data_IF_102997060722
#
_entry.id   IF_102997060722
#
_cell.length_a   1.000
_cell.length_b   1.000
_cell.length_c   1.000
_cell.angle_alpha   90.00
_cell.angle_beta   90.00
_cell.angle_gamma   90.00
#
_symmetry.space_group_name_H-M   'P 1'
#
loop_
_entity.id
_entity.type
_entity.pdbx_description
1 polymer ?
#
# COMPACT_ATOMS: atom_id res chain seq x y z
N UNK A 1 21.31 0.56 -3.92
CA UNK A 1 21.83 0.32 -2.12
C UNK A 1 21.00 -0.62 -1.61
N UNK A 2 19.78 -0.96 -1.65
CA UNK A 2 18.94 -1.77 -0.83
C UNK A 2 19.45 -3.39 -1.19
N UNK A 3 19.57 -3.76 -2.10
CA UNK A 3 20.33 -5.18 -2.16
C UNK A 3 21.21 -5.57 -1.50
N UNK A 4 22.25 -4.97 -0.61
CA UNK A 4 23.16 -5.12 0.19
C UNK A 4 22.80 -5.80 1.25
N UNK A 5 21.88 -5.35 1.86
CA UNK A 5 21.33 -5.54 3.32
C UNK A 5 19.88 -6.66 3.07
N UNK A 6 19.48 -7.58 2.10
CA UNK A 6 18.87 -8.45 2.01
C UNK A 6 19.49 -9.48 1.65
N UNK A 7 19.56 -10.55 3.14
CA UNK A 7 20.63 -11.37 3.45
C UNK A 7 18.97 -12.18 3.98
N UNK A 8 18.92 -13.35 3.19
CA UNK A 8 18.08 -14.53 3.42
C UNK A 8 18.61 -15.09 4.94
N UNK A 9 17.67 -15.95 5.40
CA UNK A 9 17.83 -17.06 6.20
C UNK A 9 17.11 -18.23 5.71
N UNK A 10 17.94 -19.30 6.87
CA UNK A 10 17.35 -20.79 6.64
C UNK A 10 15.55 -20.90 6.50
N UNK A 11 15.28 -19.93 7.49
CA UNK A 11 13.63 -19.88 7.58
C UNK A 11 13.14 -18.85 6.50
N UNK A 12 13.54 -18.72 5.49
CA UNK A 12 13.31 -17.91 4.38
C UNK A 12 14.16 -17.20 2.98
N UNK A 13 13.42 -16.83 2.40
CA UNK A 13 14.08 -15.87 1.28
C UNK A 13 14.35 -14.74 1.14
N UNK A 14 14.92 -13.61 0.94
CA UNK A 14 14.29 -11.81 0.35
C UNK A 14 15.17 -11.95 -0.76
N UNK A 15 14.83 -10.97 -1.80
CA UNK A 15 15.23 -10.45 -2.70
C UNK A 15 14.62 -8.73 -2.93
N UNK A 16 15.44 -8.06 -3.95
CA UNK A 16 15.06 -6.92 -4.74
C UNK A 16 14.74 -7.04 -5.90
N UNK A 17 13.53 -6.47 -6.83
CA UNK A 17 13.31 -6.45 -7.84
C UNK A 17 13.35 -5.03 -7.84
N UNK A 18 14.12 -4.24 -9.01
CA UNK A 18 13.92 -2.79 -10.07
C UNK A 18 12.45 -2.85 -10.67
N UNK A 19 11.43 -2.94 -10.60
CA UNK A 19 9.95 -2.72 -11.35
C UNK A 19 9.56 -1.75 -10.99
N UNK A 20 8.52 -0.84 -11.80
CA UNK A 20 7.47 -0.18 -11.64
C UNK A 20 6.48 -0.43 -11.84
N UNK A 21 5.96 -0.15 -10.78
CA UNK A 21 4.39 -0.36 -10.21
C UNK A 21 2.99 -0.17 -11.38
N UNK A 22 3.52 0.85 -12.51
CA UNK A 22 2.79 0.58 -13.81
C UNK A 22 2.56 -0.39 -14.38
N UNK A 23 3.96 -1.44 -14.16
CA UNK A 23 3.70 -2.91 -14.79
C UNK A 23 3.63 -3.77 -13.84
N UNK A 24 2.52 -4.35 -13.75
CA UNK A 24 2.34 -5.24 -12.23
C UNK A 24 2.33 -6.75 -12.78
N UNK A 25 2.78 -6.71 -13.83
CA UNK A 25 2.75 -7.84 -14.49
C UNK A 25 4.55 -8.28 -14.25
N UNK A 26 4.99 -7.31 -14.40
CA UNK A 26 6.43 -7.39 -14.63
C UNK A 26 6.89 -7.86 -12.93
N UNK A 27 6.34 -6.93 -11.88
CA UNK A 27 6.57 -7.13 -10.27
C UNK A 27 5.88 -8.65 -10.37
N UNK A 28 4.88 -9.21 -10.70
CA UNK A 28 4.65 -10.16 -10.33
C UNK A 28 5.47 -11.64 -11.16
N UNK A 29 5.85 -11.35 -12.36
CA UNK A 29 6.68 -12.16 -13.15
C UNK A 29 8.23 -11.96 -12.28
N UNK A 30 8.98 -10.85 -11.59
CA UNK A 30 9.95 -11.27 -10.37
C UNK A 30 9.85 -11.04 -9.37
N UNK A 31 8.91 -11.48 -8.81
CA UNK A 31 8.44 -11.43 -7.33
C UNK A 31 8.49 -13.14 -7.23
N UNK A 32 7.70 -14.07 -8.50
CA UNK A 32 7.46 -15.40 -8.50
C UNK A 32 8.36 -15.75 -8.74
N UNK A 33 10.30 -15.64 -8.88
CA UNK A 33 11.31 -15.99 -8.55
C UNK A 33 11.80 -16.46 -7.39
N UNK A 34 10.97 -15.86 -6.31
CA UNK A 34 11.51 -15.68 -4.91
C UNK A 34 10.14 -16.49 -4.10
N UNK A 35 9.27 -15.68 -4.67
CA UNK A 35 7.89 -16.14 -3.69
C UNK A 35 6.72 -17.66 -4.60
N UNK A 36 6.45 -18.26 -3.99
CA UNK A 36 5.42 -18.82 -4.35
C UNK A 36 3.88 -18.90 -4.27
N UNK A 37 3.76 -17.88 -5.36
CA UNK A 37 2.29 -17.10 -5.28
C UNK A 37 1.16 -17.79 -5.74
N UNK A 38 1.34 -19.80 -5.53
CA UNK A 38 0.47 -20.57 -5.45
C UNK A 38 -0.31 -20.97 -4.17
N UNK A 39 1.14 -20.31 -3.35
CA UNK A 39 0.26 -20.12 -1.73
C UNK A 39 -0.02 -18.30 -1.06
N UNK A 40 -0.86 -18.83 0.05
CA UNK A 40 -1.09 -17.07 0.15
C UNK A 40 0.11 -16.25 0.78
N UNK A 41 0.06 -15.11 -0.44
CA UNK A 41 0.56 -13.41 -0.09
C UNK A 41 0.63 -12.74 0.68
N UNK A 42 1.44 -11.65 1.22
CA UNK A 42 0.71 -10.61 1.93
C UNK A 42 1.23 -9.71 1.03
N UNK A 43 0.44 -8.84 0.56
CA UNK A 43 0.78 -7.52 -0.74
C UNK A 43 0.62 -6.48 0.57
N UNK A 44 1.78 -5.49 0.09
CA UNK A 44 2.12 -4.50 1.14
C UNK A 44 2.12 -3.53 0.30
N UNK A 45 1.47 -2.57 0.20
CA UNK A 45 1.63 -1.04 -0.64
C UNK A 45 1.14 0.56 0.31
N UNK A 46 2.22 0.86 0.23
CA UNK A 46 2.23 1.52 1.63
C UNK A 46 2.69 3.35 1.09
N UNK A 47 2.32 4.37 0.66
CA UNK A 47 2.54 5.10 0.23
C UNK A 47 2.70 5.81 -1.10
N UNK A 48 2.38 4.94 -1.80
CA UNK A 48 2.97 4.44 -3.37
C UNK A 48 1.83 4.82 -3.91
N UNK A 49 0.50 4.69 -3.65
CA UNK A 49 -0.94 4.42 -4.76
C UNK A 49 -0.78 5.72 -5.34
N UNK A 50 -0.49 7.12 -4.26
CA UNK A 50 -0.17 8.86 -4.50
C UNK A 50 0.09 8.86 -5.95
N UNK A 51 1.33 8.18 -6.45
CA UNK A 51 2.06 8.70 -7.45
C UNK A 51 1.36 8.33 -9.33
N UNK A 52 0.27 7.51 -8.60
CA UNK A 52 -0.26 7.13 -9.63
C UNK A 52 -1.38 8.33 -10.19
N UNK A 53 -1.57 9.09 -11.58
CA UNK A 53 -2.49 10.06 -11.31
C UNK A 53 -3.95 9.90 -11.14
N UNK A 54 -4.01 8.41 -12.13
CA UNK A 54 -5.44 7.91 -12.41
C UNK A 54 -5.80 7.36 -11.49
N UNK A 55 -6.87 7.81 -10.63
CA UNK A 55 -7.56 6.45 -9.43
C UNK A 55 -7.88 5.40 -10.32
N UNK A 56 -8.80 4.89 -11.08
CA UNK A 56 -8.94 3.53 -11.60
C UNK A 56 -8.27 3.18 -12.12
N UNK A 57 -6.81 3.86 -13.06
CA UNK A 57 -5.82 2.96 -13.26
C UNK A 57 -4.66 2.89 -11.79
N UNK A 58 -4.74 3.57 -10.82
CA UNK A 58 -4.42 2.65 -9.51
C UNK A 58 -5.33 1.85 -9.09
N UNK A 59 -5.95 1.73 -9.29
CA UNK A 59 -7.03 0.64 -8.50
C UNK A 59 -6.97 -0.86 -9.92
N UNK A 60 -6.69 -0.63 -10.91
CA UNK A 60 -6.89 -1.81 -11.83
C UNK A 60 -5.53 -2.09 -11.77
N UNK A 61 -4.23 -1.34 -11.35
CA UNK A 61 -2.96 -2.18 -11.08
C UNK A 61 -2.95 -2.86 -9.62
N UNK A 62 -3.78 -2.57 -8.06
CA UNK A 62 -3.89 -2.88 -7.29
C UNK A 62 -4.83 -4.40 -7.31
N UNK A 63 -6.17 -4.33 -8.45
CA UNK A 63 -6.86 -5.16 -9.08
C UNK A 63 -5.59 -6.90 -9.71
N UNK A 64 -5.00 -6.24 -10.64
CA UNK A 64 -4.02 -6.84 -11.31
C UNK A 64 -3.18 -7.74 -9.95
N UNK A 65 -2.34 -7.03 -9.46
CA UNK A 65 -1.58 -7.85 -8.21
C UNK A 65 -2.58 -9.02 -7.23
N UNK A 66 -3.70 -8.34 -6.88
CA UNK A 66 -4.38 -9.27 -6.01
C UNK A 66 -4.88 -10.30 -6.50
N UNK A 67 -5.35 -10.11 -7.95
CA UNK A 67 -6.20 -11.20 -8.70
C UNK A 67 -5.19 -12.66 -8.70
N UNK A 68 -3.85 -11.92 -8.85
CA UNK A 68 -2.82 -13.15 -8.90
C UNK A 68 -2.14 -14.00 -7.93
N UNK A 69 -2.62 -13.57 -6.14
CA UNK A 69 -2.38 -14.31 -5.83
C UNK A 69 -3.43 -15.19 -4.95
N UNK A 70 -3.91 -16.08 -4.53
CA UNK A 70 -4.45 -17.35 -4.08
C UNK A 70 -4.92 -16.75 -3.13
N UNK A 71 -6.86 -17.34 -3.02
CA UNK A 71 -8.09 -17.41 -1.35
C UNK A 71 -6.81 -17.10 0.02
N UNK A 72 -7.03 -16.38 1.12
CA UNK A 72 -6.83 -16.28 2.22
C UNK A 72 -4.59 -15.06 2.35
N UNK A 73 -4.86 -15.01 0.88
CA UNK A 73 -3.58 -13.70 0.96
C UNK A 73 -4.40 -12.42 1.52
N UNK A 74 -3.34 -11.38 2.11
CA UNK A 74 -3.37 -10.35 2.37
C UNK A 74 -3.30 -9.23 1.53
N UNK A 75 -3.94 -8.20 1.88
CA UNK A 75 -3.62 -6.82 1.44
C UNK A 75 -3.69 -5.84 2.18
N UNK A 76 -2.44 -5.20 2.86
CA UNK A 76 -2.11 -4.33 3.87
C UNK A 76 -1.41 -2.91 2.76
N UNK A 77 -2.90 -2.03 3.26
CA UNK A 77 -2.24 -0.90 2.24
C UNK A 77 -2.76 0.45 3.20
N UNK A 78 -2.00 1.94 2.86
CA UNK A 78 -2.28 3.20 3.01
C UNK A 78 -1.89 4.39 2.52
N UNK A 79 -2.19 5.25 2.04
CA UNK A 79 -1.93 6.29 1.84
C UNK A 79 -2.14 7.85 1.97
N UNK A 80 -1.61 8.45 1.39
CA UNK A 80 -2.16 9.93 1.64
C UNK A 80 -3.39 10.43 2.04
N UNK A 81 -4.06 11.02 2.58
CA UNK A 81 -5.54 11.34 2.59
C UNK A 81 -6.02 12.99 2.37
N UNK A 82 -6.69 13.28 1.78
CA UNK A 82 -6.98 14.90 0.64
C UNK A 82 -8.21 15.65 2.25
N UNK A 83 -8.50 15.10 3.27
CA UNK A 83 -9.15 15.60 4.93
C UNK A 83 -8.78 16.94 5.22
N UNK A 84 -6.96 17.32 5.17
CA UNK A 84 -6.54 17.65 6.07
C UNK A 84 -5.94 18.95 4.86
N UNK A 85 -5.70 20.25 5.67
CA UNK A 85 -5.61 21.18 4.78
C UNK A 85 -4.23 21.46 4.83
N UNK A 86 -3.32 21.18 5.98
CA UNK A 86 -1.95 21.39 5.97
C UNK A 86 -1.33 20.21 4.88
N UNK A 87 -1.59 19.22 5.05
CA UNK A 87 -1.52 17.84 4.50
C UNK A 87 -1.64 18.28 2.62
N UNK A 88 -2.63 18.75 2.28
CA UNK A 88 -3.04 19.11 0.74
C UNK A 88 -2.02 20.68 0.71
N UNK A 89 -1.63 21.50 1.18
CA UNK A 89 -0.71 22.38 0.71
C UNK A 89 1.07 21.89 0.81
N UNK A 90 1.01 21.15 1.50
CA UNK A 90 2.35 20.35 1.79
C UNK A 90 2.77 19.73 0.40
N UNK A 91 0.98 18.60 0.09
CA UNK A 91 1.73 18.20 -1.11
C UNK A 91 1.43 18.72 -2.66
N UNK A 92 1.14 19.97 -2.52
CA UNK A 92 0.86 21.13 -3.81
C UNK A 92 2.40 21.67 -3.83
N UNK A 93 3.12 22.06 -2.81
CA UNK A 93 4.49 22.44 -2.67
C UNK A 93 5.48 21.35 -2.86
N UNK A 94 5.07 20.32 -2.37
CA UNK A 94 5.86 18.60 -2.71
C UNK A 94 5.83 18.43 -4.22
N UNK A 95 4.96 18.71 -5.38
CA UNK A 95 4.25 18.69 -6.26
C UNK A 95 5.18 19.88 -7.08
N UNK A 96 5.14 21.05 -6.88
CA UNK A 96 5.85 22.20 -7.24
C UNK A 96 7.68 22.29 -7.40
N UNK A 97 7.86 21.51 -6.46
CA UNK A 97 9.35 21.17 -6.59
C UNK A 97 10.05 20.42 -7.67
N UNK A 98 9.47 20.03 -8.44
CA UNK A 98 9.87 19.25 -10.00
C UNK A 98 9.58 17.72 -9.44
N UNK A 99 9.75 17.25 -8.46
CA UNK A 99 9.67 16.00 -7.55
C UNK A 99 8.51 15.08 -8.35
N UNK A 100 8.38 13.57 -8.55
CA UNK A 100 7.61 13.01 -9.07
C UNK A 100 6.05 13.49 -8.15
N UNK A 101 4.91 13.93 -9.04
CA UNK A 101 4.00 14.03 -8.54
C UNK A 101 3.18 13.22 -7.43
N UNK A 102 2.28 13.79 -6.24
CA UNK A 102 1.55 12.91 -5.37
C UNK A 102 0.12 13.13 -5.58
N UNK A 103 -0.30 12.40 -5.57
CA UNK A 103 -2.29 12.89 -5.42
C UNK A 103 -2.88 12.03 -4.37
N UNK A 104 -3.18 13.27 -3.77
CA UNK A 104 -3.97 12.89 -2.35
C UNK A 104 -5.34 12.35 -2.78
N UNK A 105 -5.82 11.42 -1.85
CA UNK A 105 -7.24 10.51 -1.85
C UNK A 105 -7.98 11.11 -1.26
N UNK A 106 -9.71 10.58 -1.36
CA UNK A 106 -10.83 10.79 -0.57
C UNK A 106 -10.65 9.38 0.41
N UNK A 107 -11.16 9.67 1.76
CA UNK A 107 -11.12 8.29 2.36
C UNK A 107 -11.85 7.61 1.63
N UNK A 108 -13.16 7.38 0.79
CA UNK A 108 -13.91 6.88 -0.20
C UNK A 108 -13.08 6.01 -1.60
N UNK A 109 -12.06 6.73 -1.83
CA UNK A 109 -11.48 6.31 -2.84
C UNK A 109 -9.84 5.22 -1.92
N UNK A 110 -9.52 5.65 -0.92
CA UNK A 110 -8.60 4.90 -0.29
C UNK A 110 -9.75 3.76 0.16
N UNK A 111 -11.19 3.38 0.60
CA UNK A 111 -11.37 2.69 0.96
C UNK A 111 -11.60 2.05 0.01
N UNK A 112 -12.15 1.94 -1.44
CA UNK A 112 -12.62 1.53 -2.96
C UNK A 112 -11.13 0.82 -3.43
N UNK A 113 -10.16 0.91 -2.74
CA UNK A 113 -8.84 -0.06 -3.19
C UNK A 113 -9.01 -1.54 -2.55
N UNK A 114 -9.63 -1.85 -1.58
CA UNK A 114 -10.47 -2.77 -0.67
C UNK A 114 -11.25 -3.59 -1.32
N UNK A 115 -12.07 -3.08 -2.25
CA UNK A 115 -13.10 -3.31 -3.21
C UNK A 115 -12.76 -4.85 -3.66
N UNK A 116 -14.20 -6.18 -3.26
CA UNK A 116 -13.70 -7.72 -2.87
C UNK A 116 -13.09 -8.50 -2.34
N UNK A 117 -12.27 -7.16 -1.48
CA UNK A 117 -11.93 -8.00 -0.02
C UNK A 117 -12.80 -8.39 1.56
N UNK A 118 -12.26 -9.09 1.91
CA UNK A 118 -12.50 -9.06 3.30
C UNK A 118 -11.85 -8.58 4.55
N UNK A 119 -12.63 -7.17 4.71
CA UNK A 119 -11.75 -5.96 5.48
C UNK A 119 -11.59 -6.85 7.02
N UNK A 120 -10.92 -6.60 7.55
CA UNK A 120 -10.53 -6.86 8.89
C UNK A 120 -10.61 -5.43 9.66
N UNK A 121 -10.92 -5.96 11.04
CA UNK A 121 -11.29 -4.47 11.72
C UNK A 121 -10.11 -3.77 12.50
N UNK A 122 -10.36 -2.70 12.04
CA UNK A 122 -11.13 -1.47 12.32
C UNK A 122 -11.33 -0.84 10.75
N UNK A 123 -11.31 -1.47 9.77
CA UNK A 123 -11.37 -1.48 8.36
C UNK A 123 -10.42 -0.49 7.96
N UNK A 124 -11.21 1.10 7.34
CA UNK A 124 -9.93 1.84 6.83
C UNK A 124 -10.16 3.00 7.84
N UNK A 125 -9.06 3.37 8.68
CA UNK A 125 -9.23 4.39 9.58
C UNK A 125 -7.30 5.15 9.56
N UNK A 126 -7.45 6.15 10.66
CA UNK A 126 -6.52 6.81 10.50
C UNK A 126 -5.02 5.50 10.88
N UNK A 127 -4.05 6.01 10.82
CA UNK A 127 -2.68 4.83 11.02
C UNK A 127 -2.38 4.83 12.15
N UNK A 128 -2.71 5.84 13.33
CA UNK A 128 -2.78 5.75 14.29
C UNK A 128 -3.73 5.27 15.25
N UNK A 129 -4.91 4.99 14.88
CA UNK A 129 -5.58 4.18 15.22
C UNK A 129 -6.18 2.73 14.78
N UNK A 130 -5.02 2.19 14.12
CA UNK A 130 -4.88 0.83 13.20
C UNK A 130 -4.13 0.10 14.42
N UNK A 131 -5.38 -0.34 15.18
CA UNK A 131 -4.81 -1.42 16.36
C UNK A 131 -3.17 -1.22 17.02
N UNK A 132 -3.57 0.34 17.33
CA UNK A 132 -2.13 0.86 18.27
C UNK A 132 -1.89 -0.21 19.84
N UNK A 133 -0.23 -0.06 19.73
CA UNK A 133 -0.16 -0.79 21.33
C UNK A 133 -0.78 0.13 22.56
N UNK A 134 -1.59 -0.17 23.45
CA UNK A 134 -2.11 0.35 24.29
C UNK A 134 -1.13 0.93 25.39
N UNK A 135 0.37 0.85 25.35
CA UNK A 135 1.20 1.07 25.75
C UNK A 135 1.81 2.52 25.67
N UNK A 136 1.55 3.24 24.41
CA UNK A 136 2.30 4.23 23.26
C UNK A 136 1.28 4.98 23.48
N UNK A 137 -0.24 5.30 24.55
CA UNK A 137 -0.72 6.33 24.46
C UNK A 137 -1.39 7.04 23.83
N UNK A 138 -2.27 7.84 24.31
CA UNK A 138 -3.33 8.80 22.58
C UNK A 138 -1.90 9.56 22.27
N UNK A 139 -1.78 9.57 20.64
CA UNK A 139 -0.82 9.89 19.76
C UNK A 139 -2.01 10.32 18.46
N UNK A 140 -2.56 11.62 19.48
CA UNK A 140 -3.40 12.53 18.90
C UNK A 140 -2.69 13.69 17.87
N UNK A 141 -2.33 12.87 16.14
CA UNK A 141 -1.70 13.34 15.40
C UNK A 141 -2.53 14.02 14.44
N UNK A 142 -2.17 15.01 13.31
CA UNK A 142 -2.87 15.19 12.37
C UNK A 142 -2.66 13.98 11.33
N UNK A 143 -3.98 13.82 11.03
CA UNK A 143 -4.66 12.62 10.35
C UNK A 143 -4.38 12.98 8.59
N UNK A 144 -3.10 12.27 8.48
CA UNK A 144 -2.34 12.99 6.82
C UNK A 144 -2.85 11.54 5.76
N UNK A 145 -2.85 10.54 6.57
CA UNK A 145 -2.85 9.42 5.94
C UNK A 145 -4.03 8.28 6.57
N UNK A 146 -4.69 7.56 5.46
CA UNK A 146 -5.88 6.24 6.13
C UNK A 146 -5.00 5.03 5.77
N UNK A 147 -5.33 3.96 6.45
CA UNK A 147 -4.72 2.44 5.96
C UNK A 147 -5.74 1.38 6.41
N UNK A 148 -5.80 0.49 6.33
CA UNK A 148 -6.43 -0.54 6.20
C UNK A 148 -5.73 -2.22 5.73
N UNK A 149 -6.15 -3.31 6.56
CA UNK A 149 -5.74 -4.61 5.88
C UNK A 149 -7.26 -5.27 5.57
N UNK A 150 -7.30 -5.93 4.65
CA UNK A 150 -8.12 -7.29 4.37
C UNK A 150 -7.65 -8.35 3.55
N UNK A 151 -8.21 -9.26 3.90
CA UNK A 151 -8.12 -10.68 3.31
C UNK A 151 -8.84 -11.02 1.92
N UNK A 152 -8.56 -11.79 1.56
CA UNK A 152 -8.52 -12.09 -0.29
C UNK A 152 -9.73 -13.20 0.30
N UNK A 153 -10.53 -13.47 -0.23
CA UNK A 153 -11.67 -14.54 0.08
C UNK A 153 -11.10 -15.70 -0.75
#
# INVERSE_FOLDING_TARGET
>A
HARALLISTAEGATDYIDADLHDPETVLREAAKTLDLSRPVALTLMQVSGHIADYDRARSIVGTLMDALPSGSWFAFNDSVDTNKANAEATRQYNESGAVPYYLRSPAELAGFFDRLEMLAPGVVPLNDWRPDPAEGDRSTEVIALGGVARKP
#
